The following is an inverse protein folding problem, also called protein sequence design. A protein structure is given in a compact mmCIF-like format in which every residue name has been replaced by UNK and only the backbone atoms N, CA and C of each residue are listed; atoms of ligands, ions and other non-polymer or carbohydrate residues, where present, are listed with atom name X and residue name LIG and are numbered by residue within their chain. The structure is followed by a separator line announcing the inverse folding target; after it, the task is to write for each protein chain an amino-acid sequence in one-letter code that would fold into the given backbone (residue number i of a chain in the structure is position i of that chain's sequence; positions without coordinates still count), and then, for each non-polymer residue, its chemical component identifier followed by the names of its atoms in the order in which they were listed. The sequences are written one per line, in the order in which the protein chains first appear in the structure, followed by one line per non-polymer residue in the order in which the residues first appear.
data_IF_782398736716
#
_entry.id   IF_782398736716
#
_cell.length_a   1.000
_cell.length_b   1.000
_cell.length_c   1.000
_cell.angle_alpha   90.00
_cell.angle_beta   90.00
_cell.angle_gamma   90.00
#
_symmetry.space_group_name_H-M   'P 1'
#
loop_
_entity.id
_entity.type
_entity.pdbx_description
1 polymer ?
#
# COMPACT_ATOMS: atom_id res chain seq x y z
N UNK A 1 7.40 -2.48 -14.68
CA UNK A 1 7.84 -2.52 -13.60
C UNK A 1 6.74 -1.16 -13.03
N UNK A 2 5.49 -1.23 -12.10
CA UNK A 2 4.94 -0.25 -11.43
C UNK A 2 5.30 -0.11 -10.06
N UNK A 3 5.63 1.32 -9.73
CA UNK A 3 5.77 1.66 -8.46
C UNK A 3 4.29 1.76 -7.70
N UNK A 4 4.54 1.49 -6.17
CA UNK A 4 3.36 0.92 -5.50
C UNK A 4 3.63 1.37 -4.33
N UNK A 5 2.73 1.91 -3.83
CA UNK A 5 2.33 2.14 -1.94
C UNK A 5 1.98 1.11 -1.54
N UNK A 6 2.29 0.50 -0.42
CA UNK A 6 1.37 -0.06 0.75
C UNK A 6 1.03 0.33 1.47
N UNK A 7 -0.20 0.67 1.81
CA UNK A 7 -0.80 1.01 3.26
C UNK A 7 -1.52 -0.28 4.04
N UNK A 8 -0.73 0.13 4.92
CA UNK A 8 -1.77 -1.38 6.48
C UNK A 8 -0.35 -2.20 6.32
N UNK A 9 -0.05 -2.40 7.58
CA UNK A 9 1.35 -3.80 7.35
C UNK A 9 1.07 -4.80 9.09
N UNK A 10 -0.18 -4.93 9.15
CA UNK A 10 -0.95 -5.65 9.59
C UNK A 10 -0.98 -6.93 9.20
N UNK A 11 -1.61 -8.06 10.21
CA UNK A 11 -1.56 -9.51 9.54
C UNK A 11 -1.94 -9.61 8.49
N UNK A 12 -2.93 -8.49 7.98
CA UNK A 12 -3.67 -9.04 6.34
C UNK A 12 -1.77 -9.06 5.30
N UNK A 13 -1.24 -7.66 5.89
CA UNK A 13 0.04 -7.67 5.24
C UNK A 13 1.00 -9.19 4.77
N UNK A 14 1.40 -9.55 6.50
CA UNK A 14 1.86 -11.07 6.29
C UNK A 14 1.29 -12.19 5.63
N UNK A 15 -0.35 -12.44 5.60
CA UNK A 15 -0.50 -13.47 4.64
C UNK A 15 -0.34 -13.00 3.47
N UNK A 16 -0.20 -11.57 2.93
CA UNK A 16 0.32 -11.51 1.13
C UNK A 16 1.58 -11.08 1.06
N UNK A 17 2.29 -11.16 2.27
CA UNK A 17 3.95 -10.88 1.75
C UNK A 17 4.23 -11.95 0.77
N UNK A 18 4.36 -13.07 0.83
CA UNK A 18 4.75 -13.63 -0.38
C UNK A 18 4.54 -13.81 -1.70
N UNK A 19 3.23 -13.56 -1.94
CA UNK A 19 2.88 -12.90 -3.49
C UNK A 19 3.25 -11.70 -3.58
N UNK A 20 3.02 -10.65 -2.71
CA UNK A 20 3.73 -9.22 -3.30
C UNK A 20 5.73 -9.77 -3.42
N UNK A 21 5.77 -10.26 -2.72
CA UNK A 21 7.22 -10.47 -2.87
C UNK A 21 7.72 -11.13 -4.42
N UNK A 22 6.33 -12.17 -4.80
CA UNK A 22 6.82 -13.02 -5.79
C UNK A 22 6.51 -11.69 -7.30
N UNK A 23 5.21 -10.64 -7.00
CA UNK A 23 5.32 -10.31 -7.78
C UNK A 23 6.67 -8.86 -7.90
N UNK A 24 7.07 -9.13 -7.29
CA UNK A 24 8.58 -8.14 -6.98
C UNK A 24 9.63 -8.88 -7.79
N UNK A 25 10.17 -9.98 -7.16
CA UNK A 25 10.92 -11.10 -8.31
C UNK A 25 10.43 -11.40 -9.83
N UNK A 26 9.22 -11.09 -9.77
CA UNK A 26 8.67 -11.48 -11.07
C UNK A 26 8.89 -9.74 -11.86
N UNK A 27 9.11 -8.92 -11.49
CA UNK A 27 9.46 -7.39 -12.07
C UNK A 27 8.42 -6.59 -12.54
N UNK A 28 6.75 -6.96 -11.88
CA UNK A 28 5.83 -6.80 -12.15
C UNK A 28 5.52 -5.51 -11.23
N UNK A 29 5.76 -5.47 -10.02
CA UNK A 29 5.70 -4.71 -8.89
C UNK A 29 6.66 -3.95 -8.56
N UNK A 30 6.95 -2.97 -8.04
CA UNK A 30 7.77 -2.01 -7.23
C UNK A 30 7.54 -1.80 -5.76
N UNK A 31 7.44 -2.13 -4.58
CA UNK A 31 6.77 -1.33 -3.69
C UNK A 31 8.19 -0.26 -3.11
N UNK A 32 7.98 0.85 -2.90
CA UNK A 32 8.47 1.80 -2.92
C UNK A 32 8.24 2.44 -1.25
N UNK A 33 7.25 2.32 -0.69
CA UNK A 33 7.47 2.75 0.55
C UNK A 33 5.87 1.56 1.17
N UNK A 34 5.65 1.78 2.79
CA UNK A 34 4.69 0.90 3.43
C UNK A 34 4.20 2.62 4.27
N UNK A 35 2.63 2.51 4.23
CA UNK A 35 2.16 3.44 5.03
C UNK A 35 2.02 2.93 6.23
N UNK A 36 2.06 3.39 7.54
CA UNK A 36 1.44 3.28 8.51
C UNK A 36 1.01 4.93 9.25
N UNK A 37 0.32 4.70 10.26
CA UNK A 37 -0.35 6.30 11.13
C UNK A 37 0.80 6.45 12.02
N UNK A 38 1.13 7.39 12.16
CA UNK A 38 2.21 8.18 12.42
C UNK A 38 2.45 7.38 14.09
N UNK A 39 0.74 7.41 14.48
CA UNK A 39 1.32 6.19 16.25
C UNK A 39 1.89 5.21 16.00
N UNK A 40 1.94 4.91 14.92
CA UNK A 40 2.31 2.93 14.91
C UNK A 40 3.39 2.65 13.74
N UNK A 41 4.11 3.96 14.24
CA UNK A 41 5.82 3.93 12.99
C UNK A 41 6.67 3.65 14.60
N UNK A 42 6.66 1.97 14.79
CA UNK A 42 7.49 1.70 15.54
C UNK A 42 9.06 1.34 15.01
N UNK A 43 9.78 1.29 13.35
CA UNK A 43 10.65 1.03 12.85
C UNK A 43 10.48 1.90 11.64
N UNK A 44 11.67 2.40 11.20
CA UNK A 44 11.93 3.53 9.66
C UNK A 44 12.13 2.26 8.71
N UNK A 45 11.74 0.80 8.50
CA UNK A 45 11.98 -0.25 8.04
C UNK A 45 11.10 -1.12 8.16
N UNK A 46 9.70 -1.80 6.99
CA UNK A 46 9.19 -2.71 7.35
C UNK A 46 9.83 -3.87 5.54
N UNK A 47 10.91 -5.14 6.34
CA UNK A 47 11.29 -5.66 5.22
C UNK A 47 11.50 -5.74 4.51
N UNK A 48 13.07 -4.03 4.73
CA UNK A 48 13.80 -3.38 4.01
C UNK A 48 12.61 -2.22 2.98
N UNK A 49 11.20 -2.36 3.18
CA UNK A 49 10.86 -1.38 2.80
C UNK A 49 10.56 -0.02 3.43
N UNK A 50 11.14 1.08 2.87
CA UNK A 50 11.23 2.01 4.07
C UNK A 50 9.41 2.53 4.80
N UNK A 51 9.16 2.93 5.82
CA UNK A 51 8.34 2.90 6.48
C UNK A 51 8.09 4.86 6.02
N UNK A 52 6.76 5.09 5.98
CA UNK A 52 6.22 6.51 5.58
C UNK A 52 5.47 6.86 6.17
N UNK A 53 4.82 8.27 6.39
CA UNK A 53 3.63 8.44 6.79
C UNK A 53 2.78 8.70 6.12
N UNK A 54 1.31 8.80 6.12
CA UNK A 54 0.59 8.71 5.37
C UNK A 54 0.51 10.92 4.67
N UNK A 55 1.39 11.67 5.40
CA UNK A 55 1.51 12.76 4.56
C UNK A 55 2.50 12.58 3.44
N UNK A 56 3.02 11.95 3.88
CA UNK A 56 5.01 11.89 3.08
C UNK A 56 4.37 11.13 1.75
N UNK A 57 2.93 10.62 1.94
CA UNK A 57 2.45 9.74 0.63
C UNK A 57 2.76 10.77 -0.98
N UNK A 58 2.48 11.91 -0.54
CA UNK A 58 2.51 13.11 -1.60
C UNK A 58 3.76 13.31 -2.02
N UNK A 59 5.07 13.28 -1.51
CA UNK A 59 6.41 13.44 -1.69
C UNK A 59 7.02 12.21 -2.67
N UNK A 60 5.87 10.88 -2.84
CA UNK A 60 6.33 9.29 -3.82
C UNK A 60 5.94 9.85 -5.09
N UNK A 61 6.58 9.57 -5.63
CA UNK A 61 6.56 8.66 -7.32
C UNK A 61 5.58 8.04 -7.46
N UNK A 62 4.69 6.97 -7.41
CA UNK A 62 3.81 5.78 -7.66
C UNK A 62 2.88 5.97 -8.05
N UNK A 63 2.55 5.19 -9.01
CA UNK A 63 1.08 4.41 -9.92
C UNK A 63 0.38 3.97 -8.90
N UNK A 64 0.54 3.16 -8.33
CA UNK A 64 -0.50 2.66 -7.60
C UNK A 64 -0.30 2.21 -6.15
N UNK A 65 -1.59 2.62 -4.56
CA UNK A 65 -0.94 2.34 -3.18
C UNK A 65 -2.10 0.68 -3.47
N UNK A 66 -1.82 0.05 -3.09
CA UNK A 66 -2.30 -1.23 -2.51
C UNK A 66 -2.26 -1.09 -1.42
N UNK A 67 -3.81 -1.57 -1.23
CA UNK A 67 -4.27 -1.59 0.43
C UNK A 67 -4.95 -2.92 1.19
N UNK A 68 -3.74 -3.46 2.43
CA UNK A 68 -3.51 -4.69 2.83
C UNK A 68 -4.02 -4.48 3.90
N UNK A 69 -5.35 -4.28 3.99
CA UNK A 69 -5.85 -4.25 5.33
C UNK A 69 -7.73 -5.06 4.98
N UNK A 70 -8.52 -5.86 5.57
CA UNK A 70 -9.87 -5.95 5.01
C UNK A 70 -10.94 -5.10 6.38
N UNK A 71 -9.86 -5.30 7.52
CA UNK A 71 -10.58 -4.84 8.57
C UNK A 71 -11.47 -3.21 8.73
N UNK A 72 -10.02 -2.25 7.98
CA UNK A 72 -10.11 -0.83 8.01
C UNK A 72 -9.93 -0.47 6.58
N UNK A 73 -10.86 -1.26 5.38
CA UNK A 73 -10.39 -1.24 3.54
C UNK A 73 -11.22 0.00 3.81
N UNK A 74 -12.04 0.35 3.84
CA UNK A 74 -13.71 1.17 3.75
C UNK A 74 -12.98 2.82 3.99
N UNK A 75 -12.70 2.65 5.45
CA UNK A 75 -11.55 3.61 6.46
C UNK A 75 -10.80 4.16 5.45
N UNK A 76 -9.49 3.58 4.85
CA UNK A 76 -8.09 3.92 4.58
C UNK A 76 -8.32 3.82 3.12
N UNK A 77 -9.32 3.49 2.51
CA UNK A 77 -10.12 4.11 1.14
C UNK A 77 -10.44 5.18 1.18
N UNK A 78 -11.46 5.60 1.94
CA UNK A 78 -12.46 6.99 2.34
C UNK A 78 -10.37 7.70 2.66
N UNK A 79 -9.81 7.63 3.52
CA UNK A 79 -8.70 8.31 3.65
C UNK A 79 -8.23 9.01 2.63
N UNK A 80 -7.82 7.96 1.71
CA UNK A 80 -6.77 8.09 0.50
C UNK A 80 -7.98 9.19 -1.01
N UNK A 81 -8.85 8.40 -0.80
CA UNK A 81 -9.37 9.82 -1.38
C UNK A 81 -9.58 11.31 -1.04
N UNK A 82 -10.22 11.21 0.45
CA UNK A 82 -9.71 12.54 0.96
C UNK A 82 -8.79 13.03 0.52
N UNK A 83 -7.34 12.48 0.37
CA UNK A 83 -5.70 12.59 0.38
C UNK A 83 -5.93 13.36 -1.13
N UNK A 84 -6.91 13.43 -1.81
CA UNK A 84 -7.02 13.51 -3.67
C UNK A 84 -6.73 12.11 -4.91
N UNK A 85 -6.87 11.20 -3.98
CA UNK A 85 -6.17 9.98 -4.94
C UNK A 85 -7.70 9.69 -5.67
N UNK A 86 -7.84 8.95 -6.97
CA UNK A 86 -8.94 8.45 -7.60
C UNK A 86 -8.67 6.83 -7.49
N UNK A 87 -10.02 6.44 -6.63
CA UNK A 87 -10.23 5.07 -6.26
C UNK A 87 -10.57 4.28 -7.97
N UNK A 88 -9.70 3.16 -8.30
CA UNK A 88 -10.50 2.33 -9.51
C UNK A 88 -10.28 1.00 -8.81
N UNK A 89 -11.09 0.28 -8.94
CA UNK A 89 -11.30 -0.97 -8.16
C UNK A 89 -11.22 -1.82 -9.41
N UNK A 90 -10.31 -3.05 -9.25
CA UNK A 90 -9.77 -4.07 -9.85
C UNK A 90 -10.71 -5.23 -9.73
N UNK A 91 -11.99 -5.64 -10.72
CA UNK A 91 -12.81 -6.72 -10.76
C UNK A 91 -11.94 -7.97 -10.56
N UNK A 92 -10.43 -7.97 -10.74
CA UNK A 92 -9.92 -9.52 -10.88
C UNK A 92 -9.32 -10.25 -9.25
N UNK A 93 -9.44 -9.07 -8.35
CA UNK A 93 -9.12 -9.52 -6.76
C UNK A 93 -9.95 -8.77 -5.87
N UNK A 94 -10.89 -9.24 -5.49
CA UNK A 94 -11.82 -9.16 -4.14
C UNK A 94 -11.21 -8.16 -3.18
N UNK A 95 -9.76 -8.74 -2.75
CA UNK A 95 -8.87 -8.56 -1.53
C UNK A 95 -7.64 -7.41 -2.17
N UNK A 96 -7.65 -7.31 -2.94
CA UNK A 96 -6.24 -6.28 -3.35
C UNK A 96 -6.98 -5.35 -4.69
N UNK A 97 -6.95 -3.82 -3.73
CA UNK A 97 -7.32 -2.75 -4.46
C UNK A 97 -6.07 -2.14 -4.97
N UNK A 98 -5.86 -1.11 -6.16
CA UNK A 98 -5.17 -0.16 -6.65
C UNK A 98 -6.19 0.22 -6.92
N UNK A 99 -5.45 1.91 -6.00
CA UNK A 99 -5.97 3.48 -6.32
C UNK A 99 -4.77 3.72 -7.25
N UNK A 100 -5.49 4.46 -8.73
CA UNK A 100 -4.36 4.82 -9.45
C UNK A 100 -4.77 6.31 -9.18
N UNK A 101 -4.12 7.43 -9.59
CA UNK A 101 -3.67 8.73 -9.45
C UNK A 101 -4.29 8.57 -11.13
#
# INVERSE_FOLDING_TARGET
MRNCILWATGDDYNYFYNFIALQQYMGRLNIIAAVTKQENIYGKYLDNIPVICASEVKNQEFEYIIVCSRRFFDEICDEIVGGGYRKKQSNKCKRFWLCKI
#
